data_IF_900885518901
#
_entry.id   IF_900885518901
#
_cell.length_a   1.000
_cell.length_b   1.000
_cell.length_c   1.000
_cell.angle_alpha   90.00
_cell.angle_beta   90.00
_cell.angle_gamma   90.00
#
_symmetry.space_group_name_H-M   'P 1'
#
loop_
_entity.id
_entity.type
_entity.pdbx_description
1 polymer ?
#
# COMPACT_ATOMS: atom_id res chain seq x y z
N UNK A 1 27.02 16.86 27.43
CA UNK A 1 28.03 16.04 26.29
C UNK A 1 26.34 16.63 25.67
N UNK A 2 26.66 17.94 25.00
CA UNK A 2 25.58 18.00 24.02
C UNK A 2 25.42 17.75 22.11
N UNK A 3 24.06 17.20 22.11
CA UNK A 3 24.10 16.38 20.95
C UNK A 3 23.35 17.62 20.29
N UNK A 4 23.58 17.67 18.76
CA UNK A 4 22.62 18.01 17.37
C UNK A 4 20.88 17.31 17.43
N UNK A 5 19.77 18.06 18.29
CA UNK A 5 18.61 17.72 17.94
C UNK A 5 18.32 17.68 16.51
N UNK A 6 18.81 18.24 15.79
CA UNK A 6 18.60 18.19 13.81
C UNK A 6 19.48 16.64 13.88
N UNK A 7 20.32 17.24 13.57
CA UNK A 7 21.18 15.40 12.89
C UNK A 7 21.85 14.89 13.63
N UNK A 8 21.96 15.02 15.05
CA UNK A 8 22.08 13.70 16.12
C UNK A 8 23.53 13.58 16.36
N UNK A 9 24.01 14.18 15.69
CA UNK A 9 26.28 14.21 16.15
C UNK A 9 26.46 15.52 17.37
N UNK A 10 27.12 15.30 17.93
CA UNK A 10 28.19 15.57 19.17
C UNK A 10 28.45 16.82 18.39
N UNK A 11 27.89 18.05 19.80
CA UNK A 11 28.56 19.39 19.39
C UNK A 11 29.74 19.34 20.25
N UNK A 12 30.82 20.09 19.87
CA UNK A 12 31.82 20.46 20.14
C UNK A 12 31.80 21.72 20.84
N UNK A 13 32.31 22.26 22.26
CA UNK A 13 31.50 24.04 22.77
C UNK A 13 32.74 24.28 21.98
N UNK A 14 32.56 25.55 21.52
CA UNK A 14 33.07 26.70 20.77
C UNK A 14 33.28 26.39 19.07
N UNK A 15 32.70 25.72 18.51
CA UNK A 15 32.75 25.57 16.85
C UNK A 15 31.38 25.83 16.55
N UNK A 16 30.87 25.72 15.36
CA UNK A 16 30.12 26.65 14.86
C UNK A 16 29.78 25.04 14.17
N UNK A 17 28.62 24.40 14.84
CA UNK A 17 27.98 23.08 14.12
C UNK A 17 27.39 23.38 12.83
N UNK A 18 27.84 23.13 11.15
CA UNK A 18 27.21 22.65 10.42
C UNK A 18 26.19 21.74 10.17
N UNK A 19 24.78 21.91 10.37
CA UNK A 19 24.29 20.72 9.99
C UNK A 19 24.34 20.53 8.43
N UNK A 20 24.45 19.24 7.80
CA UNK A 20 25.26 19.32 6.03
C UNK A 20 23.77 19.38 5.45
N UNK A 21 22.26 18.86 6.41
CA UNK A 21 20.76 18.93 6.27
C UNK A 21 20.57 20.61 5.65
N UNK A 22 20.68 21.38 6.23
CA UNK A 22 20.59 22.86 6.14
C UNK A 22 21.43 23.36 4.86
N UNK A 23 22.60 22.82 4.25
CA UNK A 23 23.59 23.31 3.36
C UNK A 23 22.71 22.78 2.03
N UNK A 24 22.06 22.00 2.36
CA UNK A 24 21.45 21.39 0.41
C UNK A 24 20.12 22.15 -0.04
N UNK A 25 19.86 22.85 0.78
CA UNK A 25 18.22 23.90 0.50
C UNK A 25 18.36 25.21 0.43
N UNK A 26 19.47 25.74 0.64
CA UNK A 26 19.48 27.24 0.90
C UNK A 26 19.97 28.24 -0.36
N UNK A 27 19.67 27.29 -1.71
CA UNK A 27 19.48 28.45 -2.98
C UNK A 27 17.92 28.36 -3.76
N UNK A 28 17.67 29.35 -2.96
CA UNK A 28 16.81 30.05 -3.69
C UNK A 28 15.83 30.76 -2.69
N UNK A 29 16.50 31.94 -2.31
CA UNK A 29 16.38 33.36 -2.00
C UNK A 29 15.54 34.32 -3.06
N UNK A 30 13.93 34.23 -2.94
CA UNK A 30 12.90 35.09 -3.07
C UNK A 30 13.01 36.21 -2.35
N UNK A 31 13.66 37.44 -2.85
CA UNK A 31 12.86 38.73 -2.10
C UNK A 31 11.08 38.47 -2.27
N UNK A 32 10.51 39.21 -1.13
CA UNK A 32 9.30 40.21 -1.34
C UNK A 32 8.49 40.62 -0.21
N UNK A 33 8.89 41.24 0.55
CA UNK A 33 8.49 42.50 1.37
C UNK A 33 6.78 41.98 1.87
N UNK A 34 6.67 41.98 3.41
CA UNK A 34 5.03 42.76 3.71
C UNK A 34 4.00 42.49 3.43
N UNK A 35 3.19 42.30 4.21
CA UNK A 35 2.03 42.61 4.39
C UNK A 35 0.66 41.62 5.16
N UNK A 36 -0.06 42.16 6.29
CA UNK A 36 -1.60 42.14 6.54
C UNK A 36 -2.15 40.55 7.00
N UNK A 37 -2.20 40.21 7.84
CA UNK A 37 -3.59 38.94 8.36
C UNK A 37 -4.55 39.09 7.34
N UNK A 38 -4.77 37.90 6.68
CA UNK A 38 -6.02 37.44 5.66
C UNK A 38 -6.35 36.05 6.64
N UNK A 39 -7.25 35.53 7.16
CA UNK A 39 -7.60 34.43 7.42
C UNK A 39 -8.40 34.03 6.46
N UNK A 40 -8.00 32.47 6.26
CA UNK A 40 -8.32 31.59 5.95
C UNK A 40 -9.65 31.44 4.95
N UNK A 41 -10.95 32.04 3.86
CA UNK A 41 -11.81 32.04 3.26
C UNK A 41 -11.96 30.51 3.03
N UNK A 42 -12.85 29.71 4.03
CA UNK A 42 -13.05 28.40 3.29
C UNK A 42 -14.02 28.54 1.93
N UNK A 43 -13.47 27.82 0.80
CA UNK A 43 -14.19 27.87 -0.48
C UNK A 43 -14.10 25.80 -0.26
N UNK A 44 -15.39 25.61 -0.83
CA UNK A 44 -15.84 24.52 -0.33
C UNK A 44 -16.02 24.17 -1.81
N UNK A 45 -15.02 24.34 -2.66
CA UNK A 45 -14.29 23.71 -4.28
C UNK A 45 -13.11 23.01 -4.51
N UNK A 46 -12.57 21.91 -3.26
CA UNK A 46 -11.83 21.40 -3.35
C UNK A 46 -11.36 20.36 -3.78
N UNK A 47 -11.87 19.73 -4.51
CA UNK A 47 -11.81 17.97 -4.81
C UNK A 47 -11.23 17.94 -5.53
N UNK A 48 -11.15 18.93 -6.84
CA UNK A 48 -10.47 18.50 -8.40
C UNK A 48 -9.31 19.36 -8.20
N UNK A 49 -9.66 20.46 -8.05
CA UNK A 49 -8.25 20.92 -8.02
C UNK A 49 -7.05 20.83 -6.80
N UNK A 50 -7.44 20.44 -5.78
CA UNK A 50 -5.99 20.33 -5.04
C UNK A 50 -5.44 19.23 -6.05
N UNK A 51 -6.19 18.20 -6.66
CA UNK A 51 -5.76 16.91 -7.06
C UNK A 51 -4.86 17.07 -8.36
N UNK A 52 -5.40 18.59 -9.11
CA UNK A 52 -4.71 19.00 -9.89
C UNK A 52 -2.93 19.67 -9.62
N UNK A 53 -3.09 20.37 -8.38
CA UNK A 53 -2.13 20.80 -7.64
C UNK A 53 -1.08 19.82 -7.07
N UNK A 54 -1.63 19.11 -6.54
CA UNK A 54 -1.04 17.80 -5.99
C UNK A 54 -0.51 16.99 -7.13
N UNK A 55 -0.79 16.77 -8.49
CA UNK A 55 -0.35 16.17 -9.78
C UNK A 55 0.96 17.39 -10.02
N UNK A 56 1.12 18.39 -9.72
CA UNK A 56 2.13 19.45 -10.25
C UNK A 56 2.93 19.17 -9.06
N UNK A 57 2.66 18.63 -7.90
CA UNK A 57 4.41 18.47 -7.34
C UNK A 57 4.80 16.54 -7.07
N UNK A 58 4.00 16.21 -8.12
CA UNK A 58 4.26 14.63 -8.10
C UNK A 58 5.92 14.57 -9.11
N UNK A 59 7.46 14.26 -8.28
CA UNK A 59 8.25 13.63 -8.91
C UNK A 59 7.93 12.27 -9.24
N UNK A 60 7.86 12.78 -10.69
CA UNK A 60 7.51 11.23 -11.20
C UNK A 60 8.82 10.35 -11.64
N UNK A 61 9.99 11.19 -11.34
CA UNK A 61 11.11 10.12 -11.18
C UNK A 61 11.39 8.90 -9.80
N UNK A 62 10.55 9.60 -8.53
CA UNK A 62 10.60 9.04 -7.66
C UNK A 62 9.45 7.44 -7.85
N UNK A 63 8.39 8.16 -8.05
CA UNK A 63 7.74 7.42 -8.79
C UNK A 63 8.13 5.41 -9.58
N UNK A 64 8.78 6.09 -10.47
CA UNK A 64 9.86 5.06 -11.37
C UNK A 64 11.00 4.72 -10.60
N UNK A 65 11.41 5.45 -9.60
CA UNK A 65 12.23 4.81 -8.38
C UNK A 65 12.03 3.71 -7.43
N UNK A 66 10.64 4.00 -7.16
CA UNK A 66 9.79 2.93 -5.99
C UNK A 66 9.43 1.92 -7.13
N UNK A 67 9.07 1.95 -8.59
CA UNK A 67 8.56 0.68 -9.29
C UNK A 67 9.48 -0.02 -8.98
N UNK A 68 11.06 0.33 -9.64
CA UNK A 68 12.03 -0.89 -9.84
C UNK A 68 12.35 -0.88 -8.60
N UNK A 69 12.54 -0.27 -7.47
CA UNK A 69 13.31 -0.71 -6.15
C UNK A 69 12.41 -0.57 -5.13
N UNK A 70 11.24 -1.14 -4.39
CA UNK A 70 10.18 -0.99 -3.27
C UNK A 70 10.45 -0.76 -1.93
N UNK A 71 12.08 -1.01 -2.01
CA UNK A 71 12.86 -0.75 -0.69
C UNK A 71 13.18 0.56 -0.38
N UNK A 72 13.30 1.71 -1.01
CA UNK A 72 12.85 2.90 -1.42
C UNK A 72 12.40 3.67 -0.79
N UNK A 73 11.08 2.99 -0.51
CA UNK A 73 9.98 3.44 0.53
C UNK A 73 10.41 3.44 2.09
N UNK A 74 11.38 3.24 2.22
CA UNK A 74 11.79 3.09 4.02
C UNK A 74 12.72 4.53 3.65
N UNK A 75 12.91 5.08 2.61
CA UNK A 75 13.58 6.66 2.87
C UNK A 75 12.79 7.73 2.65
N UNK A 76 11.56 7.32 2.47
CA UNK A 76 10.46 8.69 2.29
C UNK A 76 10.17 8.96 3.61
N UNK A 77 9.82 10.48 3.87
CA UNK A 77 9.47 10.81 4.92
C UNK A 77 8.33 11.61 5.05
N UNK A 78 7.57 10.89 6.19
CA UNK A 78 5.89 10.76 5.81
C UNK A 78 5.34 12.27 5.92
N UNK A 79 5.84 13.22 6.60
CA UNK A 79 5.43 14.38 6.96
C UNK A 79 5.51 15.15 5.44
N UNK A 80 6.42 15.17 4.34
CA UNK A 80 6.28 15.69 2.55
C UNK A 80 5.48 14.29 1.87
N UNK A 81 5.67 12.92 2.21
CA UNK A 81 6.01 12.27 1.03
C UNK A 81 4.79 11.38 1.18
N UNK A 82 3.54 11.00 2.03
CA UNK A 82 2.88 10.39 1.88
C UNK A 82 1.25 10.09 1.04
N UNK A 83 1.61 11.40 0.34
CA UNK A 83 1.03 11.19 -1.28
C UNK A 83 1.55 10.23 -2.13
N UNK A 84 2.80 9.76 -1.96
CA UNK A 84 3.51 8.55 -2.66
C UNK A 84 2.86 7.27 -2.18
N UNK A 85 3.02 7.21 -0.77
CA UNK A 85 2.53 6.16 -0.22
C UNK A 85 0.77 5.69 -0.89
N UNK A 86 -0.30 6.90 -0.54
CA UNK A 86 -1.23 6.68 -0.80
C UNK A 86 -1.70 6.40 -1.91
N UNK A 87 -0.96 6.88 -2.89
CA UNK A 87 -1.11 6.49 -4.72
C UNK A 87 -0.20 5.31 -5.03
N UNK A 88 0.48 4.49 -3.86
CA UNK A 88 1.30 3.24 -4.24
C UNK A 88 -0.04 2.03 -4.20
N UNK A 89 -0.99 2.70 -2.82
CA UNK A 89 -2.20 1.75 -2.52
C UNK A 89 -2.67 2.05 -3.58
N UNK A 90 -3.45 3.40 -4.16
CA UNK A 90 -4.75 2.86 -5.27
C UNK A 90 -3.86 2.17 -6.35
N UNK A 91 -2.52 2.62 -7.22
CA UNK A 91 -1.98 1.97 -8.17
C UNK A 91 -2.14 0.41 -8.16
N UNK A 92 -1.92 -0.13 -6.52
CA UNK A 92 -1.63 -1.40 -7.25
C UNK A 92 -3.58 -1.60 -6.75
N UNK A 93 -4.40 -1.42 -6.67
CA UNK A 93 -6.09 -1.12 -6.25
C UNK A 93 -6.41 -1.32 -7.67
N UNK A 94 -5.60 -0.31 -8.50
CA UNK A 94 -6.43 -0.14 -10.20
C UNK A 94 -5.80 -0.99 -10.45
N UNK A 95 -4.48 -1.42 -10.91
CA UNK A 95 -3.67 -3.16 -11.25
C UNK A 95 -4.36 -4.49 -10.67
N UNK A 96 -5.29 -4.20 -9.58
CA UNK A 96 -6.34 -5.49 -9.70
C UNK A 96 -7.48 -5.10 -9.79
N UNK A 97 -7.78 -4.35 -10.24
CA UNK A 97 -9.31 -3.52 -10.83
C UNK A 97 -9.19 -3.94 -12.64
N UNK A 98 -8.02 -3.84 -12.65
CA UNK A 98 -7.85 -3.80 -14.33
C UNK A 98 -7.61 -5.59 -14.80
N UNK A 99 -6.93 -6.68 -13.73
CA UNK A 99 -7.14 -7.52 -13.72
C UNK A 99 -8.63 -8.44 -13.26
N UNK A 100 -9.55 -8.02 -12.27
CA UNK A 100 -10.55 -8.22 -12.29
C UNK A 100 -11.70 -8.09 -13.61
N UNK A 101 -11.38 -7.17 -13.60
CA UNK A 101 -12.31 -6.50 -14.70
C UNK A 101 -11.85 -7.42 -16.09
N UNK A 102 -10.67 -7.73 -16.57
CA UNK A 102 -9.99 -9.02 -17.45
C UNK A 102 -10.60 -10.58 -17.30
N UNK A 103 -10.68 -10.88 -16.56
CA UNK A 103 -11.20 -12.47 -15.60
C UNK A 103 -12.59 -12.26 -15.62
N UNK A 104 -13.30 -11.20 -15.08
CA UNK A 104 -14.41 -11.59 -14.66
C UNK A 104 -15.35 -11.97 -15.73
N UNK A 105 -14.77 -11.64 -17.12
CA UNK A 105 -15.78 -12.01 -18.36
C UNK A 105 -15.52 -13.38 -18.78
N UNK A 106 -14.29 -13.66 -18.64
CA UNK A 106 -14.25 -15.15 -18.62
C UNK A 106 -13.64 -16.28 -17.47
N UNK A 107 -14.55 -15.94 -16.37
CA UNK A 107 -14.61 -16.72 -14.84
C UNK A 107 -15.41 -17.87 -14.96
N UNK A 108 -17.04 -17.56 -15.38
CA UNK A 108 -17.94 -18.47 -15.64
C UNK A 108 -17.95 -19.79 -16.05
N UNK A 109 -16.55 -20.14 -16.79
CA UNK A 109 -16.19 -21.96 -16.83
C UNK A 109 -14.90 -22.21 -16.16
N UNK A 110 -14.16 -21.55 -15.42
CA UNK A 110 -12.74 -21.83 -14.78
C UNK A 110 -12.90 -21.83 -13.39
N UNK A 111 -14.10 -20.89 -12.82
CA UNK A 111 -14.25 -21.08 -11.55
C UNK A 111 -14.56 -22.61 -10.94
N UNK A 112 -15.51 -23.05 -11.56
CA UNK A 112 -16.26 -24.33 -11.05
C UNK A 112 -14.83 -25.43 -11.72
N UNK A 113 -14.87 -25.58 -12.07
CA UNK A 113 -13.51 -26.35 -12.16
C UNK A 113 -11.93 -26.30 -11.90
N UNK A 114 -11.28 -25.05 -11.70
CA UNK A 114 -10.41 -24.80 -10.75
C UNK A 114 -10.72 -24.96 -9.31
N UNK A 115 -11.48 -24.12 -8.74
CA UNK A 115 -12.05 -24.44 -7.16
C UNK A 115 -12.47 -25.55 -6.36
N UNK A 116 -13.24 -25.48 -7.34
CA UNK A 116 -14.34 -27.07 -6.96
C UNK A 116 -13.24 -28.57 -7.20
N UNK A 117 -12.23 -28.47 -7.44
CA UNK A 117 -11.12 -29.60 -8.00
C UNK A 117 -9.91 -29.44 -6.67
N UNK A 118 -9.11 -28.21 -6.45
CA UNK A 118 -8.11 -28.01 -5.85
C UNK A 118 -8.69 -27.50 -4.26
N UNK A 119 -9.21 -27.15 -3.99
CA UNK A 119 -10.02 -26.33 -3.36
C UNK A 119 -10.95 -26.73 -2.35
N UNK A 120 -11.87 -28.19 -2.53
CA UNK A 120 -13.03 -28.78 -2.56
C UNK A 120 -13.78 -28.29 -0.86
N UNK A 121 -13.57 -27.46 -0.72
CA UNK A 121 -14.13 -27.19 1.19
C UNK A 121 -14.41 -26.10 1.61
N UNK A 122 -13.98 -25.12 0.75
CA UNK A 122 -14.03 -23.42 0.85
C UNK A 122 -15.76 -22.98 -0.01
N UNK A 123 -17.05 -23.57 0.78
CA UNK A 123 -18.43 -23.36 1.02
C UNK A 123 -18.73 -22.13 1.08
N UNK A 124 -18.16 -21.45 1.37
CA UNK A 124 -18.30 -19.73 1.63
C UNK A 124 -17.98 -19.12 0.36
N UNK A 125 -17.06 -19.83 -0.76
CA UNK A 125 -16.97 -18.98 -2.00
C UNK A 125 -17.56 -19.25 -3.42
N UNK A 126 -18.07 -20.79 -2.75
CA UNK A 126 -19.12 -21.41 -3.77
C UNK A 126 -20.87 -20.19 -3.61
N UNK A 127 -20.97 -19.94 -2.42
CA UNK A 127 -22.36 -19.07 -2.21
C UNK A 127 -21.85 -17.70 -3.19
N UNK A 128 -20.89 -17.36 -3.40
CA UNK A 128 -20.21 -15.75 -4.33
C UNK A 128 -20.44 -16.02 -5.31
N UNK A 129 -20.69 -17.53 -6.12
CA UNK A 129 -20.90 -18.30 -7.70
C UNK A 129 -22.41 -18.46 -7.65
N UNK A 130 -23.11 -18.64 -6.62
CA UNK A 130 -24.63 -19.46 -6.90
C UNK A 130 -25.38 -18.76 -7.28
N UNK A 131 -25.16 -17.29 -7.23
CA UNK A 131 -26.00 -16.36 -8.50
C UNK A 131 -26.57 -16.67 -9.44
N UNK A 132 -26.86 -18.05 -9.80
CA UNK A 132 -27.44 -18.00 -11.09
C UNK A 132 -28.93 -17.47 -11.48
N UNK A 133 -29.24 -16.01 -11.84
CA UNK A 133 -29.87 -14.94 -12.19
C UNK A 133 -29.28 -14.47 -13.29
N UNK A 134 -29.86 -14.73 -14.25
CA UNK A 134 -29.46 -14.33 -15.55
C UNK A 134 -28.86 -12.66 -16.20
N UNK A 135 -28.02 -12.88 -16.56
CA UNK A 135 -27.68 -11.38 -17.54
C UNK A 135 -26.69 -10.01 -16.63
N UNK A 136 -26.10 -10.11 -16.18
CA UNK A 136 -24.89 -9.55 -15.41
C UNK A 136 -24.07 -9.87 -14.18
N UNK A 137 -23.66 -11.07 -14.35
CA UNK A 137 -23.13 -11.72 -13.54
C UNK A 137 -21.21 -11.66 -13.33
N UNK A 138 -20.51 -11.15 -13.88
CA UNK A 138 -19.50 -11.16 -14.45
C UNK A 138 -19.29 -9.62 -13.64
N UNK A 139 -20.72 -8.82 -13.71
CA UNK A 139 -20.20 -7.18 -12.95
C UNK A 139 -20.52 -7.10 -11.33
N UNK A 140 -21.32 -8.45 -11.09
CA UNK A 140 -21.32 -8.39 -9.72
C UNK A 140 -20.09 -8.98 -9.01
N UNK A 141 -19.87 -10.03 -9.77
CA UNK A 141 -18.54 -10.56 -9.10
C UNK A 141 -17.12 -10.20 -9.39
N UNK A 142 -16.93 -8.87 -10.26
CA UNK A 142 -15.91 -8.00 -10.29
C UNK A 142 -16.30 -7.15 -9.44
N UNK A 143 -17.12 -6.51 -9.06
CA UNK A 143 -17.71 -5.88 -7.44
C UNK A 143 -17.23 -6.31 -6.36
N UNK A 144 -17.86 -6.91 -5.97
CA UNK A 144 -18.16 -7.98 -5.05
C UNK A 144 -15.76 -8.53 -4.55
N UNK A 145 -15.40 -8.93 -5.71
CA UNK A 145 -13.50 -9.10 -5.57
C UNK A 145 -12.80 -7.78 -5.53
N UNK A 146 -13.37 -6.49 -5.72
CA UNK A 146 -13.03 -5.24 -5.84
C UNK A 146 -13.14 -4.66 -4.34
N UNK A 147 -14.47 -5.39 -3.45
CA UNK A 147 -14.17 -4.95 -2.19
C UNK A 147 -13.91 -5.34 -1.32
N UNK A 148 -13.30 -6.92 -1.14
CA UNK A 148 -12.36 -7.64 -1.02
C UNK A 148 -11.34 -7.27 -0.94
N UNK A 149 -10.76 -6.82 -2.18
CA UNK A 149 -9.37 -6.39 -2.23
C UNK A 149 -9.07 -4.83 -1.50
N UNK A 150 -10.20 -4.28 -1.24
CA UNK A 150 -9.98 -3.12 -0.34
C UNK A 150 -10.31 -3.69 1.04
N UNK A 151 -11.36 -4.01 1.64
CA UNK A 151 -11.33 -5.03 3.01
C UNK A 151 -9.84 -5.59 3.42
N UNK A 152 -9.43 -5.91 2.67
CA UNK A 152 -7.95 -7.14 2.60
C UNK A 152 -6.80 -5.99 2.76
N UNK A 153 -6.98 -5.01 2.11
CA UNK A 153 -5.55 -4.15 1.88
C UNK A 153 -5.86 -3.76 3.53
N UNK A 154 -6.66 -2.86 3.87
CA UNK A 154 -7.03 -2.19 5.10
C UNK A 154 -6.68 -3.53 6.18
N UNK A 155 -6.65 -4.59 6.34
CA UNK A 155 -6.65 -5.62 7.15
C UNK A 155 -5.52 -5.88 7.02
N UNK A 156 -4.58 -5.68 6.06
CA UNK A 156 -3.18 -5.76 6.04
C UNK A 156 -2.54 -5.02 6.61
N UNK A 157 -3.07 -3.69 6.24
CA UNK A 157 -2.07 -2.47 6.64
C UNK A 157 -2.69 -2.27 8.55
N UNK A 158 -3.67 -2.51 8.57
CA UNK A 158 -3.79 -2.39 10.06
C UNK A 158 -3.52 -3.39 11.41
N UNK A 159 -3.62 -4.81 10.39
CA UNK A 159 -2.66 -5.64 11.21
C UNK A 159 -1.30 -5.57 11.22
N UNK A 160 -0.38 -5.13 10.49
CA UNK A 160 0.63 -4.70 10.54
C UNK A 160 1.22 -3.60 11.44
N UNK A 161 0.49 -2.52 11.33
CA UNK A 161 0.48 -1.48 12.32
C UNK A 161 0.02 -1.89 13.91
N UNK A 162 -1.10 -2.50 13.93
CA UNK A 162 -1.31 -2.95 15.63
C UNK A 162 -0.34 -3.76 15.80
N UNK A 163 0.38 -4.80 15.46
CA UNK A 163 1.37 -5.58 16.18
C UNK A 163 2.76 -4.98 15.83
N UNK A 164 2.72 -4.13 14.99
CA UNK A 164 4.12 -3.23 14.29
C UNK A 164 4.05 -2.58 15.96
N UNK A 165 3.57 -1.22 16.36
CA UNK A 165 3.16 -0.83 17.56
C UNK A 165 3.19 -1.48 18.76
N UNK A 166 2.60 -2.74 19.07
CA UNK A 166 2.67 -3.31 20.15
C UNK A 166 4.03 -4.29 20.17
N UNK A 167 4.33 -4.49 19.18
CA UNK A 167 5.87 -5.28 19.94
C UNK A 167 7.55 -4.93 18.83
N UNK A 168 7.29 -4.09 18.35
CA UNK A 168 8.17 -2.87 17.53
C UNK A 168 8.71 -2.08 18.58
N UNK A 169 10.44 -2.07 18.61
CA UNK A 169 11.18 -0.99 19.51
C UNK A 169 10.34 0.53 18.96
N UNK A 170 10.32 0.70 17.83
CA UNK A 170 10.09 1.86 17.44
C UNK A 170 8.35 2.28 17.16
N UNK A 171 8.07 3.16 17.51
CA UNK A 171 6.51 3.62 17.49
C UNK A 171 6.75 4.61 16.19
N UNK A 172 5.52 4.38 15.77
CA UNK A 172 4.90 4.84 14.18
C UNK A 172 3.52 5.15 14.03
N UNK A 173 3.66 6.26 13.74
CA UNK A 173 2.23 6.63 13.23
C UNK A 173 1.46 6.65 12.27
N UNK A 174 0.28 5.87 12.23
CA UNK A 174 -0.56 5.58 10.98
C UNK A 174 -0.25 6.21 9.90
N UNK A 175 -0.09 7.47 9.51
CA UNK A 175 0.64 7.98 8.70
C UNK A 175 2.21 7.24 8.18
N UNK A 176 2.34 6.87 8.77
CA UNK A 176 4.01 7.08 8.66
C UNK A 176 4.05 5.26 8.05
N UNK A 177 2.73 4.35 8.71
CA UNK A 177 2.53 3.05 8.08
C UNK A 177 2.05 3.04 7.01
N UNK A 178 1.31 3.73 6.48
CA UNK A 178 0.62 4.46 5.22
C UNK A 178 1.71 5.10 4.41
N UNK A 179 2.16 5.72 4.23
CA UNK A 179 3.55 6.06 3.70
C UNK A 179 4.25 5.03 3.05
N UNK A 180 4.72 4.67 3.88
CA UNK A 180 6.16 3.54 3.78
C UNK A 180 5.27 1.69 3.37
N UNK A 181 3.91 1.60 3.55
CA UNK A 181 4.05 0.24 3.09
C UNK A 181 3.45 0.41 1.73
N UNK A 182 2.39 1.22 1.97
CA UNK A 182 1.74 2.17 0.33
C UNK A 182 2.57 2.09 -0.77
N UNK A 183 4.02 2.86 -0.61
CA UNK A 183 4.82 2.94 -1.72
C UNK A 183 5.43 1.96 -1.79
N UNK A 184 5.26 0.71 -1.21
CA UNK A 184 6.06 -0.37 -1.77
C UNK A 184 4.93 -1.30 -2.43
N UNK A 185 4.14 -0.90 -2.66
CA UNK A 185 2.34 -1.21 -3.70
C UNK A 185 2.40 -1.26 -4.60
N UNK A 186 3.49 -0.18 -5.56
CA UNK A 186 3.75 0.26 -6.88
C UNK A 186 3.91 -0.97 -7.74
N UNK A 187 5.21 -1.45 -7.17
CA UNK A 187 5.59 -2.40 -8.14
C UNK A 187 4.74 -3.66 -8.07
N UNK A 188 3.50 -3.61 -7.06
CA UNK A 188 2.48 -5.07 -7.32
C UNK A 188 1.40 -5.01 -7.88
N UNK A 189 1.14 -3.54 -8.13
CA UNK A 189 -0.22 -3.12 -9.01
C UNK A 189 0.36 -3.28 -10.57
N UNK A 190 1.59 -3.28 -10.49
CA UNK A 190 2.59 -3.80 -11.84
C UNK A 190 2.16 -5.11 -12.44
N UNK A 191 2.40 -5.82 -11.02
CA UNK A 191 2.57 -7.07 -11.50
C UNK A 191 0.61 -8.18 -11.32
N UNK A 192 -0.26 -6.92 -11.22
CA UNK A 192 -1.47 -7.22 -11.31
C UNK A 192 -1.81 -7.01 -12.31
N UNK A 193 -1.64 -5.94 -13.20
CA UNK A 193 -1.62 -5.68 -14.19
C UNK A 193 -1.07 -6.99 -15.37
N UNK A 194 0.02 -7.37 -15.52
CA UNK A 194 1.14 -8.52 -15.79
C UNK A 194 0.40 -9.68 -15.67
N UNK A 195 -0.25 -10.40 -14.44
CA UNK A 195 -1.40 -11.15 -14.40
C UNK A 195 -2.27 -10.74 -15.38
N UNK A 196 -3.12 -9.85 -15.39
CA UNK A 196 -4.08 -9.38 -16.25
C UNK A 196 -3.62 -9.90 -17.57
N UNK A 197 -2.59 -9.65 -18.35
CA UNK A 197 -1.99 -9.57 -19.89
C UNK A 197 -1.90 -11.47 -19.64
N UNK A 198 -1.14 -11.85 -19.03
CA UNK A 198 -1.41 -12.97 -18.73
C UNK A 198 -2.79 -13.98 -19.44
N UNK A 199 -3.49 -13.26 -18.73
CA UNK A 199 -5.24 -14.25 -19.22
C UNK A 199 -5.12 -14.27 -20.41
N UNK A 200 -5.09 -13.72 -21.11
CA UNK A 200 -5.03 -13.70 -22.77
C UNK A 200 -4.33 -14.56 -23.53
N UNK A 201 -3.21 -15.05 -22.86
CA UNK A 201 -2.07 -16.34 -23.22
C UNK A 201 -2.93 -17.50 -22.61
N UNK A 202 -3.40 -18.02 -21.47
CA UNK A 202 -3.25 -18.77 -20.62
C UNK A 202 -4.14 -18.28 -19.41
N UNK A 203 -5.22 -18.80 -18.76
CA UNK A 203 -5.59 -18.50 -17.57
C UNK A 203 -4.94 -18.92 -16.28
N UNK A 204 -4.42 -20.27 -16.51
CA UNK A 204 -3.42 -20.76 -15.87
C UNK A 204 -2.70 -20.06 -15.32
N UNK A 205 -1.70 -19.60 -15.89
CA UNK A 205 -0.57 -19.27 -16.48
C UNK A 205 -0.99 -18.11 -15.25
N UNK A 206 -1.59 -17.32 -16.19
CA UNK A 206 -2.55 -15.44 -15.43
C UNK A 206 -2.97 -16.06 -13.81
N UNK A 207 -3.31 -16.72 -12.93
CA UNK A 207 -3.91 -17.25 -12.11
C UNK A 207 -2.20 -17.94 -11.16
N UNK A 208 -1.40 -18.38 -12.05
CA UNK A 208 0.19 -19.02 -11.35
C UNK A 208 0.97 -17.23 -11.05
N UNK A 209 0.65 -16.89 -12.21
CA UNK A 209 1.26 -15.03 -11.96
C UNK A 209 0.41 -14.73 -10.60
N UNK A 210 -0.39 -14.25 -10.77
CA UNK A 210 -1.54 -14.13 -9.52
C UNK A 210 -1.11 -14.18 -8.37
N UNK A 211 -1.09 -15.31 -8.35
CA UNK A 211 -0.46 -16.29 -6.63
C UNK A 211 0.63 -15.76 -6.14
N UNK A 212 1.40 -16.11 -7.16
CA UNK A 212 3.28 -15.68 -6.99
C UNK A 212 3.61 -14.27 -6.42
N UNK A 213 2.05 -13.36 -7.26
CA UNK A 213 2.60 -11.77 -6.77
C UNK A 213 1.94 -11.47 -5.38
N UNK A 214 0.75 -11.94 -5.60
CA UNK A 214 0.47 -11.77 -4.17
C UNK A 214 0.83 -12.45 -2.87
N UNK A 215 1.62 -13.70 -2.89
CA UNK A 215 2.49 -13.99 -2.13
C UNK A 215 3.75 -13.30 -2.04
N UNK A 216 3.95 -12.96 -3.13
CA UNK A 216 4.99 -11.51 -2.79
C UNK A 216 5.21 -10.57 -2.55
N UNK A 217 4.00 -9.78 -2.93
CA UNK A 217 3.31 -8.84 -1.80
C UNK A 217 3.33 -9.06 -0.13
N UNK A 218 2.86 -10.39 0.22
CA UNK A 218 2.77 -10.39 1.29
C UNK A 218 3.75 -10.69 2.03
N UNK A 219 4.69 -11.79 1.25
CA UNK A 219 5.89 -11.23 2.52
C UNK A 219 6.70 -10.07 2.49
N UNK A 220 7.07 -9.59 1.32
CA UNK A 220 7.59 -8.34 1.43
C UNK A 220 7.35 -7.43 2.10
N UNK A 221 5.84 -7.17 2.26
CA UNK A 221 4.98 -6.31 3.08
C UNK A 221 5.16 -6.67 4.64
N UNK A 222 5.18 -7.49 4.91
CA UNK A 222 5.79 -7.94 6.36
C UNK A 222 6.87 -7.72 6.68
N UNK A 223 8.24 -8.21 5.53
CA UNK A 223 9.45 -8.15 5.90
C UNK A 223 9.65 -6.49 5.78
N UNK A 224 8.99 -5.80 5.15
CA UNK A 224 9.10 -3.85 5.43
C UNK A 224 8.98 -3.40 6.71
N UNK A 225 7.68 -4.42 6.78
CA UNK A 225 6.89 -3.80 8.56
C UNK A 225 7.91 -4.19 9.53
N UNK A 226 8.84 -5.07 9.45
CA UNK A 226 9.96 -5.46 10.49
C UNK A 226 10.67 -4.73 10.26
N UNK A 227 10.99 -4.46 9.42
CA UNK A 227 12.26 -3.44 9.39
C UNK A 227 12.31 -2.12 9.98
N UNK A 228 10.94 -1.76 9.42
CA UNK A 228 10.24 -0.06 9.87
C UNK A 228 10.19 -0.42 11.43
N UNK A 229 9.77 -1.10 12.06
CA UNK A 229 9.44 -1.17 13.28
C UNK A 229 10.38 -1.26 14.33
N UNK A 230 11.49 -2.04 13.68
CA UNK A 230 12.71 -2.44 14.37
C UNK A 230 12.87 -3.33 14.96
N UNK A 231 11.87 -4.52 15.11
CA UNK A 231 11.63 -6.20 15.68
C UNK A 231 12.89 -6.33 15.87
N UNK A 232 13.21 -6.95 17.24
CA UNK A 232 14.18 -7.55 17.76
C UNK A 232 14.25 -8.88 16.77
N UNK A 233 15.38 -9.28 16.96
CA UNK A 233 15.59 -10.49 15.44
C UNK A 233 15.21 -12.06 16.45
N UNK A 234 15.13 -12.09 18.12
CA UNK A 234 14.55 -12.96 18.41
C UNK A 234 13.06 -13.21 18.29
N UNK A 235 12.08 -11.97 18.03
CA UNK A 235 10.97 -12.11 18.05
C UNK A 235 10.13 -12.41 16.54
N UNK A 236 11.08 -11.84 15.61
CA UNK A 236 10.62 -11.88 13.94
C UNK A 236 9.69 -12.87 13.93
N UNK A 237 10.12 -14.08 13.82
CA UNK A 237 9.07 -15.23 13.48
C UNK A 237 7.79 -14.97 14.82
N UNK A 238 7.91 -14.65 15.42
CA UNK A 238 6.12 -14.40 16.10
C UNK A 238 5.66 -13.79 15.59
N UNK A 239 6.17 -12.30 15.44
CA UNK A 239 5.66 -11.43 14.83
C UNK A 239 4.89 -11.36 13.55
N UNK A 240 5.61 -12.01 12.79
CA UNK A 240 5.43 -12.58 11.12
C UNK A 240 4.64 -13.69 11.57
N UNK A 241 4.53 -14.85 12.12
CA UNK A 241 3.18 -15.31 12.24
C UNK A 241 1.86 -15.27 12.59
N UNK A 242 1.82 -13.85 13.58
CA UNK A 242 0.81 -13.57 14.62
C UNK A 242 0.40 -12.39 13.31
N UNK A 243 1.05 -11.82 12.43
CA UNK A 243 0.73 -10.92 11.38
C UNK A 243 -0.11 -11.05 10.73
N UNK A 244 0.20 -12.35 10.05
CA UNK A 244 -0.19 -13.19 8.99
C UNK A 244 -1.11 -13.93 9.76
N UNK A 245 -1.75 -14.20 10.86
CA UNK A 245 -2.66 -15.00 11.93
C UNK A 245 -3.87 -13.96 11.96
N UNK A 246 -3.29 -12.81 12.54
CA UNK A 246 -4.23 -11.05 12.46
C UNK A 246 -5.10 -10.84 10.93
N UNK A 247 -4.20 -10.48 10.17
CA UNK A 247 -4.43 -10.81 8.81
C UNK A 247 -6.01 -11.15 8.35
N UNK A 248 -5.62 -12.85 8.58
CA UNK A 248 -6.61 -13.70 8.02
C UNK A 248 -7.68 -13.90 8.77
N UNK A 249 -7.58 -13.33 9.90
CA UNK A 249 -8.62 -13.58 11.10
C UNK A 249 -9.82 -12.08 10.70
N UNK A 250 -8.84 -10.72 10.42
CA UNK A 250 -9.56 -9.62 9.87
C UNK A 250 -10.18 -9.84 8.82
N UNK A 251 -9.12 -10.47 7.56
CA UNK A 251 -10.09 -10.63 6.40
C UNK A 251 -11.78 -11.39 6.55
N UNK A 252 -11.40 -12.21 7.29
CA UNK A 252 -12.66 -13.74 7.27
C UNK A 252 -13.80 -12.95 7.93
N UNK A 253 -13.48 -11.68 9.10
CA UNK A 253 -14.71 -11.72 10.23
C UNK A 253 -14.93 -10.04 8.86
N UNK A 254 -14.49 -9.09 8.45
CA UNK A 254 -15.08 -8.18 7.47
C UNK A 254 -15.19 -8.80 6.32
N UNK A 255 -15.24 -9.68 5.34
CA UNK A 255 -15.91 -10.59 4.72
C UNK A 255 -17.16 -10.68 4.92
N UNK A 256 -16.97 -11.96 6.30
CA UNK A 256 -18.01 -12.15 6.73
C UNK A 256 -19.18 -11.49 7.10
N UNK A 257 -19.07 -9.75 7.31
CA UNK A 257 -20.36 -8.44 7.75
C UNK A 257 -20.65 -8.58 6.56
N UNK A 258 -19.72 -8.31 5.32
CA UNK A 258 -19.66 -7.34 4.12
C UNK A 258 -20.63 -8.06 3.21
N UNK A 259 -20.57 -9.45 2.84
CA UNK A 259 -21.36 -10.40 2.19
C UNK A 259 -22.27 -11.43 3.07
#
# INVERSE_FOLDING_TARGET
>A
MSFCTQCGMRIVEGEAHACQQTAAGSENAWNGSGGAAGAPRGSNQGGFQAVTDLTKQIDTNVIVDLLKNPQKSLQLQPAKDLIYGVLGIVASLLGFMIWAWIIGKKIDSLLGDMFGGLFGGLSDFEDLTDYSGGSSIGSAITGKLIVLAIISLIALIGSLWALGNWKGERKLTFKDAVTHLGAAQYTFGAGFVLAGLCSFINLRIAFIVLSVNLLTALVTTVMHAIALWQVREDRKLTVVGLSVALYLALVALLSAIVM
#
